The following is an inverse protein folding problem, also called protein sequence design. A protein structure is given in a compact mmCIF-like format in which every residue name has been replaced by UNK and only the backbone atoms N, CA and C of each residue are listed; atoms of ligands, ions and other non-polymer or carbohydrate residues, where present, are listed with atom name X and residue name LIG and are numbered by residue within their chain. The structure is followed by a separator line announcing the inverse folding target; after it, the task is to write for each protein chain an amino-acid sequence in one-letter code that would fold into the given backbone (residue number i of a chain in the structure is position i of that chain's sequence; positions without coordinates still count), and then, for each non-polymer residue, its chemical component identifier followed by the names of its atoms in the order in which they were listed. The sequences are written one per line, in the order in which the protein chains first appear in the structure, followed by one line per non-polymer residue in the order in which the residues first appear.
data_IF_246746359630
#
_entry.id   IF_246746359630
#
_cell.length_a   1.000
_cell.length_b   1.000
_cell.length_c   1.000
_cell.angle_alpha   90.00
_cell.angle_beta   90.00
_cell.angle_gamma   90.00
#
_symmetry.space_group_name_H-M   'P 1'
#
loop_
_entity.id
_entity.type
_entity.pdbx_description
1 polymer ?
#
# COMPACT_ATOMS: atom_id res chain seq x y z
N UNK A 1 0.73 -8.20 -28.18
CA UNK A 1 2.05 -7.26 -27.80
C UNK A 1 2.69 -8.22 -26.61
N UNK A 2 3.63 -8.62 -26.59
CA UNK A 2 4.17 -9.37 -25.06
C UNK A 2 4.16 -7.77 -24.32
N UNK A 3 3.62 -7.73 -23.10
CA UNK A 3 4.17 -6.87 -21.98
C UNK A 3 5.35 -6.97 -21.68
N UNK A 4 6.46 -6.65 -21.73
CA UNK A 4 7.68 -6.45 -21.29
C UNK A 4 7.50 -6.38 -19.60
N UNK A 5 8.28 -7.03 -19.34
CA UNK A 5 8.51 -6.58 -17.56
C UNK A 5 9.04 -5.42 -17.27
N UNK A 6 8.61 -4.73 -16.14
CA UNK A 6 9.47 -2.99 -15.84
C UNK A 6 9.86 -3.89 -14.77
N UNK A 7 9.14 -4.35 -14.08
CA UNK A 7 9.65 -4.25 -12.46
C UNK A 7 11.22 -4.88 -12.41
N UNK A 8 11.94 -3.99 -11.62
CA UNK A 8 13.02 -4.45 -11.35
C UNK A 8 13.34 -5.48 -9.54
N UNK A 9 12.59 -5.49 -9.46
CA UNK A 9 12.56 -6.39 -8.05
C UNK A 9 11.15 -7.55 -7.99
N UNK A 10 11.43 -9.09 -7.29
CA UNK A 10 10.56 -9.78 -7.58
C UNK A 10 9.29 -8.88 -6.21
N UNK A 11 8.23 -9.30 -6.11
CA UNK A 11 7.16 -9.15 -5.86
C UNK A 11 6.91 -10.76 -4.96
N UNK A 12 6.75 -10.58 -3.41
CA UNK A 12 5.63 -11.76 -2.86
C UNK A 12 4.17 -11.38 -2.09
N UNK A 13 3.73 -12.44 -2.84
CA UNK A 13 2.30 -12.50 -2.08
C UNK A 13 1.72 -11.91 -0.24
N UNK A 14 1.48 -11.09 0.08
CA UNK A 14 1.69 -10.40 1.42
C UNK A 14 0.51 -10.29 1.40
N UNK A 15 -0.45 -10.88 3.23
CA UNK A 15 -1.89 -10.85 3.17
C UNK A 15 -1.81 -10.18 4.60
N UNK A 16 -1.26 -9.00 4.87
CA UNK A 16 -1.19 -8.41 6.45
C UNK A 16 -1.76 -7.10 6.71
N UNK A 17 -2.53 -7.18 8.03
CA UNK A 17 -2.97 -5.44 8.78
C UNK A 17 -2.25 -4.60 8.88
N UNK A 18 -1.94 -3.64 8.14
CA UNK A 18 -1.44 -2.57 8.40
C UNK A 18 -2.06 -1.02 8.68
N UNK A 19 -1.59 -0.45 9.35
CA UNK A 19 -2.16 1.31 9.68
C UNK A 19 -1.47 1.91 9.04
N UNK A 20 -2.29 3.02 8.27
CA UNK A 20 -1.61 4.27 7.96
C UNK A 20 -1.97 5.24 8.28
N UNK A 21 -1.29 6.68 8.37
CA UNK A 21 -1.84 8.14 8.41
C UNK A 21 -1.61 9.04 6.80
N UNK A 22 -2.36 9.53 6.77
CA UNK A 22 -1.87 10.39 5.73
C UNK A 22 -1.30 11.47 6.12
N UNK A 23 -0.11 12.10 5.28
CA UNK A 23 0.72 13.76 5.30
C UNK A 23 0.32 14.39 4.57
N UNK A 24 0.10 15.44 5.16
CA UNK A 24 -0.06 16.75 4.47
C UNK A 24 1.57 17.09 3.56
N UNK A 25 1.87 18.21 3.37
CA UNK A 25 2.64 18.57 2.11
C UNK A 25 4.22 19.19 3.50
N UNK A 26 3.26 19.59 4.29
CA UNK A 26 4.05 19.61 6.04
C UNK A 26 4.44 18.80 6.70
N UNK A 27 4.46 17.70 6.25
CA UNK A 27 4.64 16.69 7.40
C UNK A 27 3.84 16.12 8.55
N UNK A 28 2.72 16.72 8.41
CA UNK A 28 1.61 16.51 9.57
C UNK A 28 0.55 15.38 9.23
N UNK A 29 0.37 15.03 10.42
CA UNK A 29 -0.52 13.78 10.06
C UNK A 29 -1.69 14.61 10.30
N UNK A 30 -2.88 13.65 8.94
CA UNK A 30 -3.95 13.98 8.45
C UNK A 30 -4.94 13.13 9.01
N UNK A 31 -5.58 12.08 7.86
CA UNK A 31 -6.14 11.11 8.19
C UNK A 31 -5.31 9.54 8.88
N UNK A 32 -5.61 8.83 9.99
CA UNK A 32 -5.50 7.97 9.90
C UNK A 32 -5.91 6.72 9.41
N UNK A 33 -6.07 5.24 9.33
CA UNK A 33 -7.13 4.58 8.70
C UNK A 33 -6.50 2.89 8.58
N UNK A 34 -6.81 2.03 8.37
CA UNK A 34 -6.20 0.89 8.31
C UNK A 34 -6.00 0.21 6.96
N UNK A 35 -5.04 -0.58 6.63
CA UNK A 35 -4.97 -1.71 5.02
C UNK A 35 -4.61 -2.45 5.48
N UNK A 36 -4.75 -3.08 4.29
CA UNK A 36 -4.09 -4.15 3.88
C UNK A 36 -2.93 -4.67 3.09
N UNK A 37 -1.84 -5.35 3.43
CA UNK A 37 -1.27 -5.49 2.17
C UNK A 37 -1.01 -6.48 1.47
N UNK A 38 -0.71 -6.45 -0.09
CA UNK A 38 -1.23 -7.27 -1.35
C UNK A 38 -0.17 -8.51 -1.62
N UNK A 39 0.90 -7.41 -1.76
CA UNK A 39 2.27 -8.07 -1.59
C UNK A 39 3.11 -6.98 -1.71
N UNK A 40 4.31 -6.95 -1.57
CA UNK A 40 5.89 -6.62 -1.48
C UNK A 40 6.95 -6.97 -1.84
N UNK A 41 7.66 -6.16 -2.16
CA UNK A 41 8.91 -6.07 -2.68
C UNK A 41 9.84 -4.95 -1.73
N UNK A 42 11.34 -5.01 -2.15
CA UNK A 42 12.15 -4.33 -1.51
C UNK A 42 11.88 -2.59 -1.79
N UNK A 43 11.13 -2.47 -2.90
CA UNK A 43 11.10 -0.68 -3.88
C UNK A 43 9.77 -1.08 -3.29
N UNK A 44 8.60 -1.38 -2.80
CA UNK A 44 7.56 -0.61 -2.48
C UNK A 44 6.58 -2.17 -2.54
N UNK A 45 4.99 -1.71 -1.25
CA UNK A 45 4.12 -1.66 -1.17
C UNK A 45 2.91 -1.73 -2.02
N UNK A 46 2.39 -3.37 -2.14
CA UNK A 46 1.12 -2.65 -2.66
C UNK A 46 -0.35 -3.30 -2.08
N UNK A 47 -0.87 -1.81 -1.69
CA UNK A 47 -1.84 -1.78 -0.45
C UNK A 47 -3.21 -1.84 -0.96
N UNK A 48 -4.39 -2.65 -0.38
CA UNK A 48 -5.81 -2.32 -0.18
C UNK A 48 -6.43 -1.76 0.89
N UNK A 49 -7.05 -0.15 0.52
CA UNK A 49 -7.42 0.55 1.52
C UNK A 49 -8.67 0.80 1.60
N UNK A 50 -9.34 1.04 2.90
CA UNK A 50 -10.74 1.10 3.20
C UNK A 50 -11.31 2.47 2.46
N UNK A 51 -10.54 4.06 2.28
CA UNK A 51 -11.15 5.04 1.67
C UNK A 51 -9.85 5.00 0.43
N UNK A 52 -10.54 5.73 -1.01
CA UNK A 52 -9.63 5.76 -2.00
C UNK A 52 -8.91 7.02 -1.48
N UNK A 53 -7.31 6.29 -1.87
CA UNK A 53 -6.40 7.57 -1.76
C UNK A 53 -6.05 8.05 -3.43
N UNK A 54 -5.63 9.50 -3.11
CA UNK A 54 -4.95 9.71 -4.44
C UNK A 54 -3.86 9.62 -5.04
N UNK A 55 -3.53 9.50 -6.12
CA UNK A 55 -1.75 9.92 -6.65
C UNK A 55 -0.99 10.31 -5.85
N UNK A 56 0.35 10.17 -5.23
CA UNK A 56 1.21 11.07 -4.51
C UNK A 56 0.60 11.74 -3.36
N UNK A 57 -0.23 11.06 -2.68
CA UNK A 57 -0.46 11.30 -1.26
C UNK A 57 0.71 10.62 -0.81
N UNK A 58 1.44 11.58 0.42
CA UNK A 58 2.01 10.96 1.59
C UNK A 58 1.93 9.85 2.46
N UNK A 59 2.52 8.80 2.70
CA UNK A 59 1.91 8.07 4.20
C UNK A 59 2.79 7.60 4.96
N UNK A 60 3.03 7.70 5.95
CA UNK A 60 3.29 7.46 7.29
C UNK A 60 2.99 5.58 7.45
N UNK A 61 3.92 4.82 7.15
CA UNK A 61 2.68 3.12 7.63
C UNK A 61 3.13 2.38 8.73
N UNK A 62 2.61 2.04 9.85
CA UNK A 62 3.15 1.05 10.24
C UNK A 62 3.30 -0.29 9.90
N UNK A 63 4.28 -0.97 9.96
CA UNK A 63 4.14 -2.57 9.19
C UNK A 63 4.76 -3.39 10.22
N UNK A 64 3.75 -4.67 11.30
CA UNK A 64 4.67 -5.86 11.64
C UNK A 64 5.87 -6.80 10.94
N UNK A 65 6.76 -6.67 11.52
CA UNK A 65 7.75 -7.61 10.64
C UNK A 65 8.37 -8.85 11.81
N UNK A 66 8.35 -10.11 12.24
CA UNK A 66 8.30 -10.79 12.76
C UNK A 66 7.72 -10.14 14.33
N UNK A 67 8.23 -9.94 15.34
CA UNK A 67 8.15 -8.99 16.30
C UNK A 67 7.88 -7.54 16.67
N UNK A 68 8.63 -6.90 15.36
CA UNK A 68 8.77 -5.79 15.45
C UNK A 68 8.21 -4.97 14.76
N UNK A 69 7.43 -3.79 14.84
CA UNK A 69 7.04 -2.76 14.11
C UNK A 69 7.49 -1.70 13.55
N UNK A 70 7.71 -1.66 12.47
CA UNK A 70 8.39 -0.30 11.96
C UNK A 70 7.63 0.68 10.95
N UNK A 71 8.16 1.66 10.67
CA UNK A 71 7.49 3.04 10.23
C UNK A 71 8.31 3.00 9.00
N UNK A 72 7.35 3.26 7.68
CA UNK A 72 7.54 3.22 6.60
C UNK A 72 7.04 4.74 5.96
N UNK A 73 8.07 5.51 5.02
CA UNK A 73 7.09 6.64 5.02
C UNK A 73 7.34 6.45 3.20
N UNK A 74 6.43 6.34 2.49
CA UNK A 74 5.55 6.17 1.08
C UNK A 74 4.67 7.26 0.60
N UNK A 75 5.34 7.43 -0.69
CA UNK A 75 4.25 7.81 -1.87
C UNK A 75 3.58 6.97 -2.72
N UNK A 76 2.53 7.35 -2.79
CA UNK A 76 0.78 6.68 -3.70
C UNK A 76 1.48 7.17 -5.15
N UNK A 77 1.99 5.64 -5.94
CA UNK A 77 2.41 6.06 -7.67
C UNK A 77 1.37 5.28 -8.60
N UNK A 78 0.27 4.48 -8.03
CA UNK A 78 -0.89 4.42 -8.49
C UNK A 78 -2.32 4.17 -7.76
N UNK A 79 -3.46 4.52 -8.16
CA UNK A 79 -4.51 4.01 -7.21
C UNK A 79 -5.64 3.83 -8.14
N UNK A 80 -6.22 2.74 -7.80
CA UNK A 80 -7.21 2.29 -8.70
C UNK A 80 -8.28 1.28 -7.41
N UNK A 81 -9.87 2.07 -7.74
CA UNK A 81 -11.02 1.09 -7.78
C UNK A 81 -10.70 -0.25 -7.29
N UNK A 82 -10.73 -1.33 -6.09
CA UNK A 82 -11.29 -3.11 -6.56
C UNK A 82 -12.53 -3.03 -7.03
N UNK A 83 -11.95 -3.73 -8.18
CA UNK A 83 -13.59 -4.14 -8.55
C UNK A 83 -13.92 -5.36 -8.06
N UNK A 84 -14.45 -5.18 -6.79
CA UNK A 84 -15.30 -6.53 -5.84
C UNK A 84 -15.50 -7.49 -7.17
N UNK A 85 -15.45 -8.53 -6.79
CA UNK A 85 -15.01 -9.79 -7.57
C UNK A 85 -16.64 -10.50 -6.95
N UNK A 86 -17.00 -10.36 -7.15
CA UNK A 86 -18.79 -10.70 -7.00
C UNK A 86 -18.37 -12.03 -7.27
N UNK A 87 -18.37 -13.17 -6.40
CA UNK A 87 -18.12 -14.82 -6.35
C UNK A 87 -19.86 -14.98 -7.33
N UNK A 88 -19.72 -15.43 -8.54
CA UNK A 88 -20.61 -16.51 -9.09
C UNK A 88 -20.65 -17.54 -8.87
N UNK A 89 -21.84 -18.13 -8.06
CA UNK A 89 -21.95 -19.27 -7.76
C UNK A 89 -21.75 -20.83 -8.79
#
# INVERSE_FOLDING_TARGET
MKQREQRKFIRYDALHLLDYVVLNENGDTCEYSMGRTMDVSVDGIKLETVYPLKTNTRLLITVGLEDDLVDLEGRTTHASPMKADIYQE
#
